data_IF_937043575506
#
_entry.id   IF_937043575506
#
_cell.length_a   1.000
_cell.length_b   1.000
_cell.length_c   1.000
_cell.angle_alpha   90.00
_cell.angle_beta   90.00
_cell.angle_gamma   90.00
#
_symmetry.space_group_name_H-M   'P 1'
#
loop_
_entity.id
_entity.type
_entity.pdbx_description
1 polymer ?
#
# COMPACT_ATOMS: atom_id res chain seq x y z
N UNK A 1 -22.80 38.78 -63.33
CA UNK A 1 -22.90 37.74 -62.23
C UNK A 1 -21.64 38.50 -61.39
N UNK A 2 -21.71 38.75 -60.21
CA UNK A 2 -20.78 39.08 -59.33
C UNK A 2 -20.67 38.65 -57.76
N UNK A 3 -20.11 37.07 -57.97
CA UNK A 3 -20.07 36.53 -57.00
C UNK A 3 -18.85 36.97 -55.84
N UNK A 4 -19.68 37.23 -54.69
CA UNK A 4 -19.54 37.45 -53.55
C UNK A 4 -19.22 36.21 -52.64
N UNK A 5 -17.29 36.92 -52.16
CA UNK A 5 -17.07 35.30 -51.38
C UNK A 5 -16.86 35.81 -49.73
N UNK A 6 -18.13 35.59 -48.72
CA UNK A 6 -18.02 35.47 -47.53
C UNK A 6 -16.69 34.63 -47.09
N UNK A 7 -16.07 35.87 -46.17
CA UNK A 7 -14.76 35.21 -45.21
C UNK A 7 -15.46 34.88 -43.81
N UNK A 8 -15.57 33.99 -43.57
CA UNK A 8 -16.09 33.44 -42.17
C UNK A 8 -14.80 33.57 -41.40
N UNK A 9 -14.36 34.90 -40.67
CA UNK A 9 -13.73 34.98 -39.70
C UNK A 9 -13.71 33.90 -38.74
N UNK A 10 -13.24 32.75 -38.40
CA UNK A 10 -13.09 31.84 -37.44
C UNK A 10 -12.32 32.98 -36.37
N UNK A 11 -12.77 32.92 -34.78
CA UNK A 11 -12.32 34.10 -34.35
C UNK A 11 -11.84 32.67 -32.97
N UNK A 12 -10.48 31.99 -33.08
CA UNK A 12 -9.85 31.63 -32.06
C UNK A 12 -10.10 31.97 -30.67
N UNK A 13 -11.05 31.95 -30.00
CA UNK A 13 -10.64 32.70 -28.47
C UNK A 13 -9.71 31.23 -27.40
N UNK A 14 -8.90 32.00 -27.21
CA UNK A 14 -8.08 31.60 -26.23
C UNK A 14 -8.95 31.14 -24.74
N UNK A 15 -8.88 29.37 -24.76
CA UNK A 15 -9.07 28.73 -23.59
C UNK A 15 -8.29 29.14 -22.46
N UNK A 16 -8.21 30.56 -21.68
CA UNK A 16 -7.64 30.95 -20.79
C UNK A 16 -7.76 29.75 -19.44
N UNK A 17 -7.32 28.95 -19.46
CA UNK A 17 -6.70 27.99 -18.29
C UNK A 17 -6.93 28.71 -17.23
N UNK A 18 -7.70 28.12 -16.13
CA UNK A 18 -7.86 29.31 -14.94
C UNK A 18 -6.60 28.64 -14.78
N UNK A 19 -5.75 29.88 -14.03
CA UNK A 19 -4.66 30.08 -13.39
C UNK A 19 -4.86 29.06 -11.59
N UNK A 20 -4.40 27.94 -11.49
CA UNK A 20 -4.76 27.15 -9.94
C UNK A 20 -4.43 28.22 -9.02
N UNK A 21 -5.47 28.45 -8.38
CA UNK A 21 -5.64 29.03 -7.34
C UNK A 21 -4.78 28.05 -6.06
N UNK A 22 -3.73 28.99 -5.26
CA UNK A 22 -2.81 27.90 -4.49
C UNK A 22 -2.72 28.67 -3.03
N UNK A 23 -3.45 28.55 -1.57
CA UNK A 23 -3.42 28.97 -0.79
C UNK A 23 -1.55 28.90 -0.04
N UNK A 24 -1.49 30.26 0.66
CA UNK A 24 0.05 30.24 0.97
C UNK A 24 0.95 29.17 1.55
N UNK A 25 0.04 28.20 2.11
CA UNK A 25 0.79 26.63 2.64
C UNK A 25 1.46 25.79 1.33
N UNK A 26 0.71 26.26 0.39
CA UNK A 26 0.90 25.86 -1.31
C UNK A 26 -0.49 24.32 -1.60
N UNK A 27 -1.79 24.72 -0.63
CA UNK A 27 -2.72 23.53 -0.93
C UNK A 27 -3.09 24.33 -2.17
N UNK A 28 -3.76 23.54 -2.66
CA UNK A 28 -4.38 24.11 -3.75
C UNK A 28 -6.34 24.34 -3.49
N UNK A 29 -6.17 25.53 -4.10
CA UNK A 29 -8.00 25.81 -3.84
C UNK A 29 -8.98 25.65 -5.11
N UNK A 30 -10.10 25.21 -4.58
CA UNK A 30 -11.35 25.14 -5.78
C UNK A 30 -11.25 26.16 -6.02
N UNK A 31 -12.39 26.48 -7.57
CA UNK A 31 -13.35 27.36 -7.82
C UNK A 31 -14.00 28.17 -6.52
N UNK A 32 -14.56 27.80 -5.53
CA UNK A 32 -15.04 28.54 -4.90
C UNK A 32 -13.58 28.92 -3.40
N UNK A 33 -12.57 28.85 -3.11
CA UNK A 33 -11.69 29.15 -2.95
C UNK A 33 -11.37 28.33 -1.34
N UNK A 34 -12.13 26.59 -1.33
CA UNK A 34 -11.89 25.85 -0.35
C UNK A 34 -10.38 24.52 -0.79
N UNK A 35 -9.52 24.23 0.19
CA UNK A 35 -9.00 23.27 0.24
C UNK A 35 -8.61 21.92 -0.68
N UNK A 36 -8.20 21.72 -1.48
CA UNK A 36 -8.66 20.63 -2.21
C UNK A 36 -6.96 19.48 -1.54
N UNK A 37 -8.04 18.39 -1.01
CA UNK A 37 -6.96 17.45 -0.53
C UNK A 37 -6.96 16.36 -1.07
N UNK A 38 -5.82 15.71 -2.02
CA UNK A 38 -5.74 14.26 -2.35
C UNK A 38 -5.63 13.33 -1.21
N UNK A 39 -5.95 11.80 -2.34
CA UNK A 39 -5.98 10.98 -0.87
C UNK A 39 -5.59 9.72 -1.69
N UNK A 40 -4.64 8.80 -1.76
CA UNK A 40 -4.55 7.56 -2.37
C UNK A 40 -4.19 6.62 -1.03
N UNK A 41 -5.44 5.34 -1.10
CA UNK A 41 -5.09 4.21 -0.27
C UNK A 41 -5.14 2.42 -0.65
N UNK A 42 -4.76 1.90 -0.19
CA UNK A 42 -4.40 0.43 -0.13
C UNK A 42 -5.21 -0.09 1.04
N UNK A 43 -6.81 -1.15 0.48
CA UNK A 43 -6.83 -1.97 1.12
C UNK A 43 -6.33 -3.61 0.68
N UNK A 44 -5.62 -4.01 1.33
CA UNK A 44 -4.88 -5.75 1.09
C UNK A 44 -5.34 -6.73 1.97
N UNK A 45 -5.34 -8.05 1.68
CA UNK A 45 -5.38 -9.37 2.78
C UNK A 45 -4.06 -10.13 2.43
N UNK A 46 -4.28 -10.98 3.48
CA UNK A 46 -3.14 -12.08 3.49
C UNK A 46 -3.80 -13.23 3.97
N UNK A 47 -4.42 -14.27 2.62
CA UNK A 47 -5.49 -15.30 3.00
C UNK A 47 -4.34 -16.40 3.74
N UNK A 48 -3.25 -16.19 3.69
CA UNK A 48 -2.50 -17.45 4.55
C UNK A 48 -1.92 -17.08 5.78
N UNK A 49 -2.03 -15.75 6.68
CA UNK A 49 -1.60 -15.19 7.72
C UNK A 49 -3.28 -15.03 8.31
N UNK A 50 -4.45 -14.95 7.48
CA UNK A 50 -5.68 -14.16 7.84
C UNK A 50 -5.72 -12.97 8.07
N UNK A 51 -4.53 -11.75 8.04
CA UNK A 51 -4.58 -10.95 8.03
C UNK A 51 -5.03 -9.39 7.06
N UNK A 52 -5.44 -8.82 7.81
CA UNK A 52 -5.97 -7.68 6.99
C UNK A 52 -5.38 -6.19 7.16
N UNK A 53 -5.34 -5.82 6.14
CA UNK A 53 -4.80 -4.63 6.28
C UNK A 53 -5.31 -3.17 5.62
N UNK A 54 -5.61 -1.59 5.77
CA UNK A 54 -5.67 -0.54 5.11
C UNK A 54 -4.64 0.32 4.97
N UNK A 55 -3.92 1.01 4.11
CA UNK A 55 -2.60 2.20 4.40
C UNK A 55 -3.34 3.45 3.24
N UNK A 56 -3.33 3.97 3.63
CA UNK A 56 -3.47 5.38 3.25
C UNK A 56 -1.91 6.93 3.85
N UNK A 57 -2.47 7.33 2.29
CA UNK A 57 -1.17 8.82 2.62
C UNK A 57 -2.29 10.15 1.63
N UNK A 58 -2.16 11.14 2.49
CA UNK A 58 -3.20 12.22 2.19
C UNK A 58 -2.81 13.62 2.56
N UNK A 59 -2.95 14.79 2.15
CA UNK A 59 -2.63 15.98 2.45
C UNK A 59 -3.58 16.03 3.74
N UNK A 60 -4.86 15.75 4.40
CA UNK A 60 -5.77 16.27 5.57
C UNK A 60 -4.65 15.59 6.59
N UNK A 61 -4.40 16.18 7.72
CA UNK A 61 -3.77 16.07 9.16
C UNK A 61 -4.43 14.57 9.58
N UNK A 62 -3.66 13.79 9.95
CA UNK A 62 -4.33 12.86 11.03
C UNK A 62 -5.48 12.10 10.40
N UNK A 63 -4.90 11.04 9.35
CA UNK A 63 -5.71 10.48 8.30
C UNK A 63 -5.97 9.27 8.72
N UNK A 64 -5.40 8.39 9.62
CA UNK A 64 -5.51 7.34 10.43
C UNK A 64 -6.84 6.98 11.18
N UNK A 65 -7.60 8.05 11.64
CA UNK A 65 -8.86 8.36 12.10
C UNK A 65 -9.94 8.24 11.46
N UNK A 66 -9.92 8.39 10.32
CA UNK A 66 -11.14 8.32 8.85
C UNK A 66 -11.39 7.41 8.07
N UNK A 67 -9.78 7.08 7.56
CA UNK A 67 -9.99 6.30 6.14
C UNK A 67 -9.51 4.95 6.60
N UNK A 68 -8.81 4.29 7.15
CA UNK A 68 -8.35 3.07 6.96
C UNK A 68 -9.32 2.26 8.11
N UNK A 69 -9.77 1.81 8.08
CA UNK A 69 -10.71 0.43 8.74
C UNK A 69 -10.52 -1.42 8.38
N UNK A 70 -9.87 -1.67 9.48
CA UNK A 70 -9.41 -3.19 9.05
C UNK A 70 -10.29 -4.28 10.70
N UNK A 71 -10.45 -5.19 10.01
CA UNK A 71 -11.18 -6.18 11.34
C UNK A 71 -10.62 -7.68 10.89
N UNK A 72 -9.63 -8.70 12.13
CA UNK A 72 -9.20 -9.86 11.62
C UNK A 72 -9.92 -10.68 11.21
N UNK A 73 -9.53 -11.41 10.50
CA UNK A 73 -10.20 -12.84 9.55
C UNK A 73 -11.76 -12.08 8.67
N UNK A 74 -11.98 -10.77 8.65
CA UNK A 74 -12.93 -10.44 7.93
C UNK A 74 -12.56 -9.41 6.45
N UNK A 75 -11.67 -8.48 6.79
CA UNK A 75 -11.07 -7.96 5.71
C UNK A 75 -10.60 -6.03 6.11
N UNK A 76 -11.02 -5.24 5.00
CA UNK A 76 -10.72 -4.39 5.01
C UNK A 76 -11.39 -3.11 4.20
N UNK A 77 -11.71 -1.99 4.58
CA UNK A 77 -12.33 -0.76 4.11
C UNK A 77 -11.40 0.72 4.05
N UNK A 78 -11.21 1.07 2.93
CA UNK A 78 -10.73 2.51 2.88
C UNK A 78 -11.87 2.96 2.68
N UNK A 79 -12.64 4.51 3.28
CA UNK A 79 -13.47 5.33 2.87
C UNK A 79 -12.46 6.70 2.41
N UNK A 80 -12.52 7.65 1.91
CA UNK A 80 -12.21 8.73 1.47
C UNK A 80 -12.64 9.95 0.68
N UNK A 81 -11.96 10.70 0.62
CA UNK A 81 -12.80 12.14 -0.44
C UNK A 81 -13.55 12.65 0.25
N UNK A 82 -14.41 12.86 0.45
CA UNK A 82 -15.60 13.98 1.14
C UNK A 82 -16.19 12.48 1.96
N UNK A 83 -15.21 12.45 3.14
CA UNK A 83 -15.26 11.10 3.83
C UNK A 83 -16.05 10.78 5.06
N UNK A 84 -16.56 9.69 4.66
CA UNK A 84 -18.74 8.98 5.46
C UNK A 84 -17.66 7.86 6.41
N UNK A 85 -16.82 8.43 7.32
CA UNK A 85 -16.37 7.33 8.46
C UNK A 85 -17.01 6.35 8.37
N UNK A 86 -18.40 6.26 8.84
CA UNK A 86 -19.73 5.08 9.31
C UNK A 86 -19.64 3.95 7.68
N UNK A 87 -18.72 4.69 7.02
CA UNK A 87 -19.21 3.38 5.71
C UNK A 87 -17.90 2.02 5.79
N UNK A 88 -16.64 2.32 7.12
CA UNK A 88 -15.73 1.64 7.33
C UNK A 88 -16.20 0.48 8.53
N UNK A 89 -16.78 0.56 9.95
CA UNK A 89 -17.39 0.12 10.55
C UNK A 89 -18.66 -1.07 10.05
N UNK A 90 -19.61 0.06 9.04
CA UNK A 90 -21.04 -0.57 8.39
C UNK A 90 -20.24 -1.67 7.42
N UNK A 91 -19.29 -1.44 6.75
CA UNK A 91 -18.68 -2.59 5.52
C UNK A 91 -18.34 -3.60 6.36
N UNK A 92 -17.45 -3.28 7.40
CA UNK A 92 -17.16 -4.82 8.04
C UNK A 92 -17.77 -5.31 8.84
N UNK A 93 -18.70 -4.88 8.93
CA UNK A 93 -20.39 -5.60 9.26
C UNK A 93 -20.90 -6.37 8.72
N UNK A 94 -21.24 -5.66 7.61
CA UNK A 94 -21.39 -6.20 6.05
C UNK A 94 -20.59 -7.34 5.46
N UNK A 95 -19.37 -7.36 5.71
CA UNK A 95 -18.01 -8.34 5.51
C UNK A 95 -18.31 -9.37 6.24
N UNK A 96 -18.75 -9.38 7.78
CA UNK A 96 -18.90 -9.99 8.45
C UNK A 96 -19.89 -11.27 8.49
N UNK A 97 -21.04 -10.73 7.44
CA UNK A 97 -22.18 -11.40 7.56
C UNK A 97 -22.26 -11.74 6.13
N UNK A 98 -21.52 -11.85 5.53
CA UNK A 98 -20.79 -12.57 4.16
C UNK A 98 -20.97 -12.17 2.76
N UNK A 99 -21.87 -10.86 3.16
CA UNK A 99 -22.18 -9.63 1.89
C UNK A 99 -20.99 -9.49 0.96
N UNK A 100 -21.31 -10.03 -0.54
CA UNK A 100 -20.22 -9.65 -1.25
C UNK A 100 -19.72 -7.45 -1.31
N UNK A 101 -18.47 -7.57 -1.65
CA UNK A 101 -17.90 -5.85 -2.24
C UNK A 101 -19.13 -5.23 -2.65
N UNK A 102 -19.42 -5.49 -3.57
CA UNK A 102 -20.36 -5.05 -4.54
C UNK A 102 -21.25 -4.85 -3.89
N UNK A 103 -22.47 -5.50 -3.48
CA UNK A 103 -23.20 -5.31 -2.87
C UNK A 103 -23.16 -4.62 -1.54
N UNK A 104 -22.12 -4.57 -0.98
CA UNK A 104 -21.48 -3.90 0.32
C UNK A 104 -21.78 -2.30 0.05
N UNK A 105 -21.03 -2.07 -1.60
CA UNK A 105 -21.10 -0.67 -1.14
C UNK A 105 -22.40 -0.48 -1.98
N UNK A 106 -23.39 -1.05 -2.98
CA UNK A 106 -24.65 -0.73 -2.94
C UNK A 106 -25.55 -0.28 -2.06
N UNK A 107 -25.27 -0.96 -0.88
CA UNK A 107 -25.87 -0.89 0.42
C UNK A 107 -25.31 0.49 1.29
N UNK A 108 -23.83 0.58 1.06
CA UNK A 108 -23.64 2.02 1.76
C UNK A 108 -24.09 2.95 1.39
N UNK A 109 -24.31 3.38 -0.60
CA UNK A 109 -24.31 4.24 -1.01
C UNK A 109 -25.94 4.37 -1.38
N UNK A 110 -26.84 3.61 -1.43
CA UNK A 110 -28.27 3.89 -1.43
C UNK A 110 -28.81 4.99 -0.90
N UNK A 111 -28.68 5.42 -0.08
CA UNK A 111 -29.45 6.53 0.63
C UNK A 111 -28.16 7.68 0.85
N UNK A 112 -27.19 7.64 0.29
CA UNK A 112 -26.55 9.00 0.40
C UNK A 112 -26.79 10.02 -0.28
N UNK A 113 -27.10 11.02 -0.66
CA UNK A 113 -27.12 12.14 -1.75
C UNK A 113 -25.57 12.62 -2.18
N UNK A 114 -24.40 12.43 -0.98
CA UNK A 114 -23.43 12.59 -1.66
C UNK A 114 -22.57 11.76 -2.04
N UNK A 115 -22.94 10.97 -2.26
CA UNK A 115 -22.44 9.37 -3.00
C UNK A 115 -21.50 9.60 -4.33
N UNK A 116 -21.92 10.67 -5.42
CA UNK A 116 -20.85 11.24 -5.90
C UNK A 116 -19.34 11.99 -5.33
N UNK A 117 -19.62 12.31 -4.21
CA UNK A 117 -18.32 12.81 -3.72
C UNK A 117 -17.66 12.00 -2.59
N UNK A 118 -17.78 11.00 -2.66
CA UNK A 118 -17.36 9.35 -1.92
C UNK A 118 -16.39 8.44 -2.96
N UNK A 119 -15.42 8.03 -2.08
CA UNK A 119 -14.98 7.27 -2.51
C UNK A 119 -14.32 5.84 -1.61
N UNK A 120 -14.52 4.71 -1.76
CA UNK A 120 -14.72 3.63 -1.10
C UNK A 120 -14.09 2.41 -1.87
N UNK A 121 -13.23 1.79 -1.11
CA UNK A 121 -12.53 0.95 -1.39
C UNK A 121 -12.76 -0.32 -0.04
N UNK A 122 -13.49 -1.66 -0.64
CA UNK A 122 -13.69 -2.88 0.19
C UNK A 122 -13.14 -4.19 -0.48
N UNK A 123 -12.53 -4.95 0.87
CA UNK A 123 -12.33 -6.26 0.42
C UNK A 123 -12.57 -7.02 1.21
N UNK A 124 -12.44 -8.60 1.33
CA UNK A 124 -13.06 -9.60 2.15
C UNK A 124 -11.87 -10.47 2.04
N UNK A 125 -11.91 -11.56 3.06
CA UNK A 125 -10.89 -12.81 3.64
C UNK A 125 -10.95 -13.39 2.24
N UNK A 126 -11.99 -13.59 1.47
CA UNK A 126 -12.09 -14.42 -0.04
C UNK A 126 -10.99 -13.73 -1.15
N UNK A 127 -10.40 -12.93 -1.00
CA UNK A 127 -10.13 -12.04 -2.34
C UNK A 127 -10.88 -11.58 -2.60
N UNK A 128 -11.82 -10.92 -2.97
CA UNK A 128 -13.08 -10.35 -3.66
C UNK A 128 -12.99 -8.88 -2.67
N UNK A 129 -13.11 -8.24 -3.99
CA UNK A 129 -12.96 -6.25 -3.70
C UNK A 129 -14.00 -5.62 -4.70
N UNK A 130 -14.25 -4.60 -4.32
CA UNK A 130 -15.15 -3.70 -4.75
C UNK A 130 -14.92 -2.22 -4.60
N UNK A 131 -14.76 -1.18 -5.88
CA UNK A 131 -14.61 0.39 -5.38
C UNK A 131 -15.61 0.67 -5.78
N UNK A 132 -15.95 2.11 -5.05
CA UNK A 132 -16.51 2.90 -5.57
C UNK A 132 -15.96 4.50 -5.98
N UNK A 133 -16.05 5.30 -6.93
CA UNK A 133 -15.43 6.43 -7.24
C UNK A 133 -16.24 7.61 -7.49
N UNK A 134 -17.22 8.25 -6.71
CA UNK A 134 -18.01 9.27 -7.20
C UNK A 134 -17.10 10.44 -8.17
N UNK A 135 -18.21 10.92 -9.43
CA UNK A 135 -18.24 12.27 -10.32
C UNK A 135 -17.11 13.19 -9.96
N UNK A 136 -17.49 13.24 -8.46
CA UNK A 136 -16.91 14.69 -8.18
C UNK A 136 -15.58 14.95 -7.02
N UNK A 137 -14.73 13.44 -7.46
CA UNK A 137 -14.10 13.47 -6.50
C UNK A 137 -12.52 14.18 -7.36
N UNK A 138 -12.22 15.39 -7.92
CA UNK A 138 -11.26 16.16 -8.59
C UNK A 138 -11.16 15.59 -10.28
N UNK A 139 -9.87 16.29 -10.67
CA UNK A 139 -9.45 16.25 -11.98
C UNK A 139 -9.32 14.56 -12.70
N UNK A 140 -8.45 14.05 -11.26
CA UNK A 140 -8.33 13.04 -11.69
C UNK A 140 -8.73 11.83 -10.39
N UNK A 141 -9.29 11.12 -10.29
CA UNK A 141 -9.56 10.09 -9.39
C UNK A 141 -9.91 8.62 -10.26
N UNK A 142 -9.65 7.32 -9.26
CA UNK A 142 -9.85 6.43 -9.41
C UNK A 142 -9.57 5.17 -8.79
N UNK A 143 -9.79 3.84 -9.43
CA UNK A 143 -9.40 2.51 -9.00
C UNK A 143 -8.85 1.45 -9.26
N UNK A 144 -7.89 0.64 -8.77
CA UNK A 144 -7.83 -0.45 -9.27
C UNK A 144 -7.59 -1.85 -8.08
N UNK A 145 -8.61 -2.90 -8.71
CA UNK A 145 -8.65 -4.10 -8.35
C UNK A 145 -7.85 -5.22 -8.55
N UNK A 146 -7.18 -6.14 -7.82
CA UNK A 146 -6.11 -7.14 -8.22
C UNK A 146 -6.71 -8.74 -6.86
N UNK A 147 -5.82 -9.37 -7.10
CA UNK A 147 -5.53 -10.30 -6.53
C UNK A 147 -5.20 -9.82 -5.01
N UNK A 148 -6.36 -10.61 -4.03
CA UNK A 148 -6.15 -9.90 -2.43
C UNK A 148 -5.67 -8.38 -1.93
N UNK A 149 -6.27 -7.05 -3.12
CA UNK A 149 -6.10 -6.25 -2.86
C UNK A 149 -6.91 -4.95 -3.93
N UNK A 150 -7.37 -3.94 -3.03
CA UNK A 150 -7.61 -3.04 -3.90
C UNK A 150 -7.55 -1.30 -3.71
N UNK A 151 -6.70 -0.81 -4.76
CA UNK A 151 -6.65 0.64 -4.49
C UNK A 151 -7.07 2.06 -5.01
N UNK A 152 -7.36 2.83 -4.75
CA UNK A 152 -8.05 3.93 -5.05
C UNK A 152 -7.46 5.40 -4.45
N UNK A 153 -7.49 6.39 -5.36
CA UNK A 153 -6.94 7.43 -5.21
C UNK A 153 -7.58 8.55 -5.81
N UNK A 154 -7.86 9.69 -5.53
CA UNK A 154 -8.92 11.14 -5.56
C UNK A 154 -7.71 11.98 -5.77
N UNK A 155 -8.57 13.29 -6.46
CA UNK A 155 -7.86 14.79 -6.91
C UNK A 155 -5.79 14.43 -7.33
N UNK A 156 -5.64 13.46 -7.99
CA UNK A 156 -4.79 12.79 -7.77
C UNK A 156 -3.64 13.29 -9.39
N UNK A 157 -2.59 13.19 -9.33
CA UNK A 157 -1.48 13.92 -10.87
C UNK A 157 -2.04 12.72 -11.93
N UNK A 158 -2.22 11.64 -11.63
CA UNK A 158 -3.17 10.17 -13.13
C UNK A 158 -2.94 9.15 -11.94
N UNK A 159 -3.00 8.20 -13.32
CA UNK A 159 -3.35 6.60 -12.51
C UNK A 159 -1.90 5.92 -12.39
N UNK A 160 -0.97 6.96 -12.92
CA UNK A 160 0.27 6.13 -12.54
C UNK A 160 0.39 6.19 -11.26
N UNK A 161 -0.02 7.08 -10.50
CA UNK A 161 -0.12 6.31 -8.84
C UNK A 161 -0.49 5.23 -8.62
N UNK A 162 -1.97 4.77 -8.78
CA UNK A 162 -2.71 3.76 -8.49
C UNK A 162 -2.05 2.46 -9.46
N UNK A 163 -1.30 2.57 -10.62
CA UNK A 163 -0.57 1.77 -11.11
C UNK A 163 0.50 1.33 -10.41
N UNK A 164 1.46 2.30 -9.66
CA UNK A 164 2.84 2.12 -9.10
C UNK A 164 2.76 1.71 -7.67
N UNK A 165 1.03 1.83 -7.19
CA UNK A 165 1.30 1.37 -5.63
C UNK A 165 0.44 -0.57 -6.42
N UNK A 166 -0.46 -0.79 -7.23
CA UNK A 166 -0.62 -2.02 -7.45
C UNK A 166 0.22 -3.18 -7.76
N UNK A 167 1.40 -2.40 -8.80
CA UNK A 167 2.74 -3.15 -9.60
C UNK A 167 3.45 -3.43 -8.18
N UNK A 168 3.91 -2.64 -7.33
CA UNK A 168 4.62 -2.75 -6.13
C UNK A 168 4.15 -3.61 -5.53
N UNK A 169 2.90 -3.94 -5.27
CA UNK A 169 1.99 -4.89 -3.94
C UNK A 169 1.87 -6.60 -4.75
N UNK A 170 1.69 -6.10 -6.11
CA UNK A 170 1.70 -7.54 -6.72
C UNK A 170 3.03 -7.84 -6.71
N UNK A 171 3.93 -7.40 -7.01
CA UNK A 171 5.60 -7.71 -7.18
C UNK A 171 6.29 -8.19 -5.79
N UNK A 172 5.39 -8.21 -5.03
CA UNK A 172 5.74 -8.63 -3.48
C UNK A 172 4.97 -10.06 -3.25
N UNK A 173 3.79 -10.66 -3.87
CA UNK A 173 2.88 -11.93 -3.70
C UNK A 173 4.07 -12.73 -3.68
N UNK A 174 3.62 -13.79 -3.13
CA UNK A 174 4.42 -15.07 -2.36
C UNK A 174 5.66 -14.92 -2.09
N UNK A 175 6.50 -13.63 -1.46
CA UNK A 175 7.52 -13.63 -1.26
C UNK A 175 7.53 -14.19 0.53
N UNK A 176 6.24 -14.11 0.98
CA UNK A 176 6.39 -14.25 2.20
C UNK A 176 6.65 -13.14 3.25
N UNK A 177 6.85 -11.83 2.92
CA UNK A 177 6.84 -10.75 3.78
C UNK A 177 5.64 -10.44 4.65
N UNK A 178 5.50 -9.73 5.35
CA UNK A 178 4.59 -9.38 6.58
C UNK A 178 3.73 -8.32 5.39
N UNK A 179 2.20 -8.67 5.58
CA UNK A 179 1.70 -7.30 5.07
C UNK A 179 1.34 -6.09 5.20
N UNK A 180 1.90 -5.82 6.35
CA UNK A 180 2.42 -4.20 6.76
C UNK A 180 3.79 -3.62 5.64
N UNK A 181 5.23 -4.56 5.36
CA UNK A 181 6.14 -3.98 4.94
C UNK A 181 5.41 -4.33 3.39
N UNK A 182 4.96 -5.19 2.88
CA UNK A 182 4.15 -4.91 1.04
C UNK A 182 3.45 -3.99 1.11
N UNK A 183 2.53 -3.74 2.12
CA UNK A 183 1.98 -2.47 1.74
C UNK A 183 2.39 -0.80 1.64
N UNK A 184 3.78 -1.10 2.92
CA UNK A 184 4.30 0.56 2.94
C UNK A 184 5.34 0.63 1.86
N UNK A 185 5.94 -0.21 1.29
CA UNK A 185 6.73 -0.23 -0.01
C UNK A 185 5.72 -0.03 -1.05
N UNK A 186 4.14 -0.07 -0.64
CA UNK A 186 3.34 -0.26 -2.39
C UNK A 186 3.40 1.19 -2.09
N UNK A 187 2.72 1.97 -0.94
CA UNK A 187 2.65 3.64 -0.73
C UNK A 187 3.80 4.11 -1.28
N UNK A 188 5.09 4.01 -0.76
CA UNK A 188 6.17 4.32 -1.07
C UNK A 188 6.32 4.72 -2.85
N UNK A 189 5.98 3.39 -3.20
CA UNK A 189 6.10 3.51 -4.42
C UNK A 189 4.96 4.20 -5.26
N UNK A 190 3.59 4.71 -5.09
CA UNK A 190 2.94 5.50 -5.60
C UNK A 190 3.06 7.56 -4.85
N UNK A 191 3.57 7.10 -3.83
CA UNK A 191 4.15 8.55 -3.48
C UNK A 191 5.48 8.53 -4.48
N UNK A 192 6.47 7.99 -4.99
CA UNK A 192 7.25 8.29 -5.93
C UNK A 192 6.80 8.80 -7.07
N UNK A 193 5.54 8.66 -8.03
CA UNK A 193 4.93 8.93 -9.11
C UNK A 193 4.26 10.48 -8.67
N UNK A 194 4.58 11.29 -7.96
CA UNK A 194 4.07 11.91 -7.70
C UNK A 194 2.83 12.10 -6.37
N UNK A 195 2.32 11.13 -6.04
CA UNK A 195 1.14 11.57 -5.21
C UNK A 195 0.56 12.75 -4.73
N UNK A 196 0.74 13.47 -3.99
CA UNK A 196 0.68 14.90 -3.59
C UNK A 196 1.78 15.42 -3.75
N UNK A 197 3.13 15.33 -4.72
CA UNK A 197 3.44 16.12 -5.06
C UNK A 197 3.17 17.81 -5.61
N UNK A 198 1.93 18.34 -5.82
CA UNK A 198 1.73 19.51 -5.90
C UNK A 198 1.06 20.35 -5.02
N UNK A 199 1.52 19.88 -3.90
CA UNK A 199 0.74 20.54 -2.64
C UNK A 199 1.99 20.76 -1.55
N UNK A 200 2.24 21.89 -1.36
CA UNK A 200 2.51 22.26 0.03
C UNK A 200 3.37 21.34 0.87
N UNK A 201 3.88 20.92 2.16
CA UNK A 201 4.96 20.68 2.85
C UNK A 201 4.13 19.62 3.60
N UNK A 202 3.00 19.55 3.96
CA UNK A 202 2.71 18.89 5.03
C UNK A 202 1.35 17.65 4.38
N UNK A 203 1.51 16.51 4.88
CA UNK A 203 0.96 15.59 4.75
C UNK A 203 0.85 14.47 6.23
N UNK A 204 0.10 13.80 5.83
CA UNK A 204 -0.08 12.07 6.67
C UNK A 204 0.04 11.22 6.01
N UNK A 205 0.39 10.33 6.92
CA UNK A 205 -0.02 8.91 6.52
C UNK A 205 -0.60 7.54 7.69
N UNK A 206 -1.21 6.92 7.27
CA UNK A 206 -1.46 5.71 8.14
C UNK A 206 -1.88 4.57 7.76
N UNK A 207 -1.11 3.37 8.72
CA UNK A 207 -1.76 2.10 8.19
C UNK A 207 -2.19 1.37 9.80
N UNK A 208 -3.27 0.33 9.02
CA UNK A 208 -3.49 -0.81 10.05
C UNK A 208 -3.34 -2.13 9.65
N UNK A 209 -3.39 -2.59 10.99
CA UNK A 209 -2.81 -4.18 10.18
C UNK A 209 -3.87 -4.61 11.20
N UNK A 210 -5.16 -5.56 11.37
CA UNK A 210 -5.35 -6.93 11.95
C UNK A 210 -5.03 -8.27 11.67
N UNK A 211 -4.55 -8.63 12.64
CA UNK A 211 -4.43 -10.50 12.85
C UNK A 211 -5.14 -11.43 13.73
N UNK A 212 -5.74 -12.23 13.21
CA UNK A 212 -6.53 -13.05 14.23
C UNK A 212 -5.44 -13.72 15.30
N UNK A 213 -4.18 -14.53 14.54
CA UNK A 213 -3.12 -14.67 15.51
C UNK A 213 -2.64 -14.24 17.02
N UNK A 214 -2.61 -12.25 16.85
CA UNK A 214 -2.37 -11.51 17.37
C UNK A 214 -3.30 -11.26 18.29
N UNK A 215 -3.83 -11.29 19.60
CA UNK A 215 -5.17 -10.47 19.88
C UNK A 215 -5.01 -9.27 20.80
N UNK A 216 -4.53 -8.06 19.44
CA UNK A 216 -4.02 -6.82 19.88
C UNK A 216 -5.43 -6.22 20.49
N UNK A 217 -5.23 -5.13 20.95
CA UNK A 217 -6.24 -4.78 21.77
C UNK A 217 -7.26 -4.05 21.25
N UNK A 218 -8.64 -4.82 21.47
CA UNK A 218 -10.10 -4.48 20.53
C UNK A 218 -10.45 -5.27 20.04
N UNK A 219 -11.73 -5.64 19.66
CA UNK A 219 -12.59 -6.46 19.09
C UNK A 219 -11.84 -6.52 17.96
N UNK A 220 -11.47 -5.69 16.77
CA UNK A 220 -11.10 -5.67 15.50
C UNK A 220 -9.42 -6.53 15.56
N UNK A 221 -8.79 -6.73 16.47
CA UNK A 221 -7.81 -7.73 16.75
C UNK A 221 -6.37 -6.72 16.21
N UNK A 222 -6.44 -5.56 15.77
CA UNK A 222 -5.47 -4.53 15.64
C UNK A 222 -4.14 -5.04 16.49
N UNK A 223 -3.18 -5.38 14.96
CA UNK A 223 -1.84 -5.85 15.76
C UNK A 223 -0.74 -4.60 15.34
N UNK A 224 -1.01 -3.71 14.08
CA UNK A 224 -0.02 -2.60 14.12
C UNK A 224 -1.18 -1.36 13.89
N UNK A 225 -0.81 -0.44 14.11
CA UNK A 225 -1.61 0.41 14.07
C UNK A 225 -0.19 2.08 13.94
N UNK A 226 0.09 2.28 12.99
CA UNK A 226 0.95 3.71 12.63
C UNK A 226 -0.01 4.96 12.26
N UNK A 227 0.26 5.84 12.81
CA UNK A 227 -0.43 7.11 12.25
C UNK A 227 1.26 8.10 12.03
N UNK A 228 1.04 8.59 11.03
CA UNK A 228 2.17 10.12 11.02
C UNK A 228 1.31 10.94 10.76
N UNK A 229 0.76 11.90 11.90
CA UNK A 229 -0.19 12.74 11.59
C UNK A 229 -0.05 14.04 10.72
N UNK A 230 1.40 14.61 10.73
CA UNK A 230 1.82 15.19 10.24
C UNK A 230 2.92 15.60 9.74
N UNK A 231 3.50 15.82 8.30
CA UNK A 231 4.81 15.25 8.06
C UNK A 231 5.65 15.82 6.22
N UNK A 232 6.55 15.80 6.62
CA UNK A 232 6.76 16.46 5.02
C UNK A 232 6.97 15.22 4.03
N UNK A 233 7.31 14.08 4.45
CA UNK A 233 7.61 13.07 3.70
C UNK A 233 6.83 11.84 4.70
N UNK A 234 5.72 11.81 5.11
CA UNK A 234 4.83 11.00 5.89
C UNK A 234 4.94 9.04 5.60
N UNK A 235 5.05 9.14 4.30
CA UNK A 235 5.00 7.73 3.77
C UNK A 235 6.41 6.79 4.30
N UNK A 236 7.66 8.18 4.35
CA UNK A 236 9.15 7.60 4.51
C UNK A 236 8.98 7.36 5.95
N UNK A 237 8.20 8.46 6.78
CA UNK A 237 8.40 8.24 8.52
C UNK A 237 7.39 7.23 8.81
N UNK A 238 6.69 6.65 8.03
CA UNK A 238 5.84 5.57 8.81
C UNK A 238 6.32 4.40 8.61
N UNK A 239 7.31 4.71 7.29
CA UNK A 239 8.49 3.15 7.15
C UNK A 239 9.31 3.29 8.03
N UNK A 240 9.96 4.56 8.45
CA UNK A 240 11.22 4.73 9.61
C UNK A 240 10.33 3.89 11.12
N UNK A 241 9.11 4.53 11.49
CA UNK A 241 8.55 4.18 12.43
C UNK A 241 8.52 2.71 12.41
N UNK A 242 7.35 2.10 11.33
CA UNK A 242 7.51 0.64 10.87
C UNK A 242 8.50 -0.32 11.35
N UNK A 243 10.44 -0.08 10.78
CA UNK A 243 11.09 -0.63 10.60
C UNK A 243 11.79 -0.16 12.53
N UNK A 244 11.63 0.45 13.47
CA UNK A 244 11.81 1.02 14.11
C UNK A 244 11.16 0.38 15.21
N UNK A 245 10.03 -0.10 15.20
CA UNK A 245 9.06 -1.39 16.22
C UNK A 245 9.27 -2.76 16.07
N UNK A 246 10.47 -3.02 15.54
CA UNK A 246 11.43 -4.12 15.81
C UNK A 246 10.90 -5.14 15.04
N UNK A 247 10.06 -5.39 13.77
CA UNK A 247 9.36 -5.93 12.65
C UNK A 247 9.82 -6.26 12.02
N UNK A 248 11.11 -6.43 11.96
CA UNK A 248 11.90 -7.76 10.85
C UNK A 248 12.99 -8.72 11.17
N UNK A 249 13.45 -9.36 10.46
CA UNK A 249 14.64 -9.80 10.25
C UNK A 249 15.95 -9.30 9.94
N UNK A 250 16.99 -9.68 11.04
CA UNK A 250 18.20 -9.07 11.04
C UNK A 250 19.12 -8.67 12.25
N UNK A 251 17.61 -8.51 13.32
CA UNK A 251 18.05 -7.92 14.73
C UNK A 251 18.21 -9.59 15.45
N UNK A 252 18.66 -10.34 14.62
CA UNK A 252 18.52 -11.51 15.41
C UNK A 252 19.83 -12.24 15.93
N UNK A 253 19.70 -13.32 16.81
CA UNK A 253 20.84 -13.80 17.33
C UNK A 253 21.24 -15.12 16.73
N UNK A 254 22.06 -15.53 15.95
CA UNK A 254 22.27 -16.90 15.32
C UNK A 254 21.81 -18.20 16.07
N UNK A 255 21.70 -18.43 17.62
CA UNK A 255 21.54 -19.33 17.90
C UNK A 255 19.95 -19.92 18.26
N UNK A 256 18.97 -19.20 17.69
CA UNK A 256 17.72 -19.34 17.68
C UNK A 256 17.25 -18.62 16.69
N UNK A 257 17.70 -18.38 15.58
CA UNK A 257 16.96 -18.51 14.11
C UNK A 257 15.66 -19.62 13.40
N UNK A 258 14.46 -19.82 13.75
CA UNK A 258 13.72 -20.39 12.96
C UNK A 258 12.15 -19.65 13.46
N UNK A 259 11.58 -20.24 12.05
CA UNK A 259 10.18 -20.06 11.78
C UNK A 259 10.21 -19.21 10.70
N UNK A 260 9.12 -18.42 10.60
CA UNK A 260 8.94 -17.57 9.55
C UNK A 260 9.36 -16.93 8.95
N UNK A 261 10.56 -16.40 9.56
CA UNK A 261 11.75 -15.46 9.05
C UNK A 261 12.37 -15.73 8.57
N UNK A 262 12.69 -17.54 8.47
CA UNK A 262 14.06 -17.88 8.11
C UNK A 262 13.40 -18.67 6.69
N UNK A 263 11.97 -18.63 6.51
CA UNK A 263 11.47 -18.83 5.59
C UNK A 263 11.39 -17.84 4.51
N UNK A 264 10.93 -16.61 4.93
CA UNK A 264 11.22 -15.33 4.05
C UNK A 264 12.53 -15.84 3.30
N UNK A 265 13.74 -15.52 4.16
CA UNK A 265 14.78 -15.47 4.26
C UNK A 265 15.00 -16.70 2.95
N UNK A 266 14.86 -17.45 3.23
CA UNK A 266 15.19 -19.11 1.94
C UNK A 266 14.65 -18.89 0.81
N UNK A 267 13.46 -18.02 0.86
CA UNK A 267 12.50 -17.77 -0.17
C UNK A 267 13.32 -16.53 -1.33
N UNK A 268 13.89 -15.37 -1.05
CA UNK A 268 14.77 -14.76 -1.24
C UNK A 268 16.09 -15.10 -1.87
N UNK A 269 16.81 -16.39 -1.16
CA UNK A 269 18.06 -16.78 -1.26
C UNK A 269 17.39 -17.54 -2.62
N UNK A 270 16.38 -18.25 -2.53
CA UNK A 270 16.09 -19.38 -3.50
C UNK A 270 15.78 -18.73 -5.06
N UNK A 271 14.89 -17.70 -5.01
CA UNK A 271 14.68 -17.09 -6.44
C UNK A 271 15.69 -16.14 -6.59
N UNK A 272 17.03 -15.80 -5.84
CA UNK A 272 17.91 -14.72 -6.07
C UNK A 272 18.82 -16.08 -6.64
N UNK A 273 18.98 -17.77 -6.46
CA UNK A 273 19.72 -18.85 -7.13
C UNK A 273 20.69 -18.70 -6.11
N UNK A 274 20.61 -18.04 -4.90
CA UNK A 274 21.87 -18.66 -3.77
C UNK A 274 21.59 -19.72 -3.09
N UNK A 275 20.64 -19.69 -2.92
CA UNK A 275 19.85 -21.32 -1.98
C UNK A 275 19.04 -22.20 -2.85
N UNK A 276 19.32 -23.83 -2.56
CA UNK A 276 18.45 -24.77 -3.43
C UNK A 276 17.48 -24.89 -4.65
N UNK A 277 18.43 -24.87 -6.01
CA UNK A 277 17.52 -24.80 -6.86
C UNK A 277 16.29 -25.83 -6.96
N UNK A 278 14.89 -25.59 -7.37
CA UNK A 278 13.81 -26.76 -7.49
C UNK A 278 13.50 -26.77 -6.37
N UNK A 279 13.40 -26.17 -4.91
CA UNK A 279 12.99 -26.12 -3.75
C UNK A 279 11.29 -25.32 -3.77
N UNK A 280 10.76 -25.86 -3.55
CA UNK A 280 9.12 -25.87 -3.28
C UNK A 280 8.99 -25.07 -1.79
N UNK A 281 8.05 -24.52 -1.34
CA UNK A 281 7.46 -24.07 -0.36
C UNK A 281 5.94 -24.18 0.08
N UNK A 282 5.62 -25.17 0.68
CA UNK A 282 4.86 -25.88 0.75
C UNK A 282 3.68 -25.14 1.95
N UNK A 283 2.38 -24.93 1.90
CA UNK A 283 1.64 -24.47 3.36
C UNK A 283 1.00 -25.92 3.60
N UNK A 284 0.90 -26.31 4.92
CA UNK A 284 1.75 -25.79 5.73
C UNK A 284 3.28 -25.65 5.83
N UNK A 285 4.55 -24.95 5.69
CA UNK A 285 5.62 -25.08 5.70
C UNK A 285 6.27 -25.88 6.65
N UNK A 286 6.91 -27.17 6.49
CA UNK A 286 7.69 -28.48 6.94
C UNK A 286 8.84 -27.08 8.05
N UNK A 287 9.09 -28.17 8.83
CA UNK A 287 10.37 -27.87 9.60
C UNK A 287 11.30 -27.39 9.95
N UNK A 288 11.71 -28.03 8.34
CA UNK A 288 13.09 -28.16 7.82
C UNK A 288 13.56 -26.57 6.88
N UNK A 289 12.33 -26.11 6.98
CA UNK A 289 12.53 -25.29 5.92
C UNK A 289 12.59 -23.95 6.98
N UNK A 290 11.99 -24.14 7.93
CA UNK A 290 11.79 -23.17 9.25
C UNK A 290 13.26 -23.05 9.99
N UNK A 291 14.59 -23.76 10.09
CA UNK A 291 15.66 -24.03 10.30
C UNK A 291 16.90 -23.41 9.80
N UNK A 292 17.38 -22.40 10.51
CA UNK A 292 18.20 -21.48 9.96
C UNK A 292 19.95 -22.42 10.28
N UNK A 293 19.57 -23.26 8.53
CA UNK A 293 20.75 -24.03 8.73
C UNK A 293 22.50 -23.60 8.28
N UNK A 294 22.78 -24.68 8.23
CA UNK A 294 24.74 -24.51 7.56
C UNK A 294 24.63 -24.26 5.97
N UNK A 295 23.45 -24.53 5.13
CA UNK A 295 23.53 -24.14 3.80
C UNK A 295 23.00 -22.45 3.92
N UNK A 296 21.84 -22.59 4.50
CA UNK A 296 21.01 -20.98 4.89
C UNK A 296 22.73 -20.02 5.20
N UNK A 297 23.26 -20.53 6.26
CA UNK A 297 24.60 -19.90 6.05
C UNK A 297 25.22 -19.32 4.74
N UNK A 298 25.66 -20.50 4.70
CA UNK A 298 26.62 -20.27 2.96
C UNK A 298 26.01 -19.58 2.59
N UNK A 299 24.94 -19.77 1.72
CA UNK A 299 24.02 -18.88 0.74
C UNK A 299 24.20 -17.27 1.40
N UNK A 300 23.65 -16.91 2.57
CA UNK A 300 24.05 -15.49 3.28
C UNK A 300 25.43 -15.04 2.90
N UNK A 301 26.18 -15.89 3.19
CA UNK A 301 27.48 -15.28 3.22
C UNK A 301 27.89 -15.40 1.10
N UNK A 302 27.69 -16.41 0.59
CA UNK A 302 27.69 -15.94 -0.65
C UNK A 302 26.98 -14.40 -1.53
N UNK A 303 25.80 -14.41 -0.91
CA UNK A 303 25.33 -13.30 -1.22
C UNK A 303 25.72 -12.14 -0.78
N UNK A 304 26.43 -11.72 0.18
CA UNK A 304 27.03 -10.78 0.99
C UNK A 304 28.11 -10.60 0.28
N UNK A 305 28.94 -11.28 0.11
CA UNK A 305 30.31 -11.46 -0.68
C UNK A 305 30.04 -11.25 -2.15
N UNK A 306 29.22 -10.99 -2.86
CA UNK A 306 28.56 -11.33 -4.05
C UNK A 306 28.22 -9.38 -4.41
N UNK A 307 27.52 -8.89 -3.36
CA UNK A 307 26.63 -7.45 -3.06
C UNK A 307 27.44 -6.61 -2.59
N UNK A 308 28.90 -7.08 -1.79
CA UNK A 308 29.89 -6.27 -1.12
C UNK A 308 29.38 -5.69 0.03
N UNK A 309 28.38 -6.54 0.80
CA UNK A 309 28.10 -6.31 2.62
C UNK A 309 28.90 -6.66 2.97
N UNK A 310 29.92 -7.69 3.15
CA UNK A 310 31.34 -7.86 3.70
C UNK A 310 32.19 -6.28 4.76
N UNK A 311 32.04 -6.91 5.60
CA UNK A 311 33.18 -5.98 6.51
C UNK A 311 33.90 -6.72 7.26
N UNK A 312 34.94 -6.06 8.34
CA UNK A 312 36.00 -6.70 8.80
C UNK A 312 35.34 -7.34 10.19
N UNK A 313 35.58 -8.26 10.66
CA UNK A 313 35.12 -9.03 11.89
C UNK A 313 33.19 -9.26 11.85
N UNK A 314 33.12 -9.32 10.41
CA UNK A 314 31.30 -10.04 10.25
C UNK A 314 31.38 -11.53 10.69
N UNK A 315 30.25 -11.77 11.16
CA UNK A 315 30.55 -13.65 12.03
C UNK A 315 29.46 -14.51 10.77
N UNK A 316 30.22 -15.77 9.84
CA UNK A 316 29.37 -16.42 9.07
C UNK A 316 28.29 -16.50 9.30
N UNK A 317 27.22 -16.35 8.10
CA UNK A 317 26.02 -15.82 8.15
C UNK A 317 25.42 -14.84 8.88
N UNK A 318 26.18 -13.64 8.84
CA UNK A 318 25.21 -12.66 9.68
C UNK A 318 23.97 -11.77 8.77
N UNK A 319 22.80 -11.99 9.23
CA UNK A 319 21.90 -11.40 9.07
C UNK A 319 21.66 -9.74 9.77
N UNK A 320 21.94 -8.56 8.79
CA UNK A 320 21.51 -7.46 9.52
C UNK A 320 20.68 -6.69 8.49
N UNK A 321 20.75 -5.49 9.18
CA UNK A 321 19.53 -4.86 8.09
C UNK A 321 19.45 -4.30 6.88
N UNK A 322 21.41 -4.30 6.51
CA UNK A 322 21.90 -4.36 5.07
C UNK A 322 21.75 -5.16 4.20
N UNK A 323 21.94 -6.80 4.82
CA UNK A 323 21.80 -7.79 4.11
C UNK A 323 20.22 -7.44 3.51
N UNK A 324 19.40 -7.59 4.94
CA UNK A 324 18.01 -7.72 4.31
C UNK A 324 17.31 -6.76 3.38
N UNK A 325 17.89 -5.73 3.06
CA UNK A 325 17.13 -4.84 2.33
C UNK A 325 17.97 -4.71 0.82
N UNK A 326 19.28 -5.45 0.56
CA UNK A 326 20.01 -5.66 -0.42
C UNK A 326 19.04 -7.01 -0.79
N UNK A 327 19.20 -7.92 -0.13
CA UNK A 327 18.10 -8.98 -0.62
C UNK A 327 16.46 -8.74 -1.10
N UNK A 328 15.91 -7.76 -0.63
CA UNK A 328 14.17 -7.53 -0.61
C UNK A 328 14.93 -6.63 -1.92
N UNK A 329 15.80 -5.74 -2.27
CA UNK A 329 15.54 -4.63 -3.66
C UNK A 329 15.93 -5.90 -4.60
N UNK A 330 17.27 -6.89 -4.63
CA UNK A 330 17.69 -7.87 -5.61
C UNK A 330 16.30 -8.51 -6.09
N UNK A 331 15.57 -8.65 -5.09
CA UNK A 331 14.18 -10.29 -5.11
C UNK A 331 13.27 -8.79 -5.84
N UNK A 332 13.07 -7.74 -5.57
CA UNK A 332 12.48 -7.16 -6.24
C UNK A 332 12.56 -7.21 -8.26
N UNK A 333 14.03 -6.65 -8.24
CA UNK A 333 14.10 -6.17 -9.61
C UNK A 333 14.25 -7.34 -10.05
N UNK A 334 14.58 -8.66 -9.55
CA UNK A 334 14.57 -10.10 -10.31
C UNK A 334 12.71 -10.90 -10.72
N UNK A 335 12.02 -10.45 -9.85
CA UNK A 335 10.41 -10.34 -9.94
C UNK A 335 9.99 -9.48 -11.17
N UNK A 336 10.58 -8.04 -11.08
CA UNK A 336 10.32 -7.15 -12.34
C UNK A 336 10.44 -7.44 -13.96
N UNK A 337 11.81 -8.21 -13.60
CA UNK A 337 12.59 -8.97 -14.91
C UNK A 337 12.12 -10.10 -15.76
N UNK A 338 11.55 -10.61 -14.67
CA UNK A 338 10.71 -11.96 -15.05
C UNK A 338 9.42 -12.18 -15.79
N UNK A 339 8.98 -11.11 -15.30
CA UNK A 339 7.22 -10.98 -15.29
C UNK A 339 7.08 -10.71 -17.10
#
# INVERSE_FOLDING_TARGET
MKTKALLAFLLLVPSLAAAQRIAPDGVTLNDEGLPQYSTFSLCAIDPATGQSGAAVTTRVPFVGRAVPHVRAGVGAVCTQASTMVEYGPRGLDLIAKGVEPKDILAQLLADDQQRESRQVGVIDMQGRSAAHTGKNNGVWAGSKQGKNYTVQANIMVGPEVIEAVAATFEATDGSGWPLAERMILALEAGYAKGGDKRWGSLQSAAIKIADPNNPGRGNDHIALAIEVGENENPVAEMKRIYYTTGRRLGYRSFSRVEGADVVELKRMLHLLGYWRAGTTFPEPVPRELQVYDEETIAAVDKFRADKQLNYQGNAPGLVDARLIQALRSAWLEKKKSGG
#
